data_IF_815477960207
#
_entry.id   IF_815477960207
#
_cell.length_a   1.000
_cell.length_b   1.000
_cell.length_c   1.000
_cell.angle_alpha   90.00
_cell.angle_beta   90.00
_cell.angle_gamma   90.00
#
_symmetry.space_group_name_H-M   'P 1'
#
loop_
_entity.id
_entity.type
_entity.pdbx_description
1 polymer ?
#
# COMPACT_ATOMS: atom_id res chain seq x y z
N UNK A 1 -21.54 8.98 31.94
CA UNK A 1 -19.94 9.14 32.14
C UNK A 1 -19.56 7.93 31.90
N UNK A 2 -19.88 6.81 31.30
CA UNK A 2 -19.40 5.95 30.51
C UNK A 2 -18.88 5.59 29.65
N UNK A 3 -19.85 6.85 29.02
CA UNK A 3 -19.69 6.97 27.74
C UNK A 3 -18.37 8.18 27.07
N UNK A 4 -17.77 8.67 28.38
CA UNK A 4 -16.42 9.57 28.18
C UNK A 4 -15.71 8.73 27.50
N UNK A 5 -15.03 7.35 28.28
CA UNK A 5 -14.06 6.42 28.12
C UNK A 5 -14.04 5.78 27.20
N UNK A 6 -15.57 5.44 26.82
CA UNK A 6 -15.67 4.87 25.39
C UNK A 6 -15.36 5.63 23.93
N UNK A 7 -15.90 6.90 24.01
CA UNK A 7 -14.85 7.86 23.11
C UNK A 7 -13.91 7.92 23.20
N UNK A 8 -13.24 8.32 24.40
CA UNK A 8 -11.55 8.42 24.04
C UNK A 8 -10.99 6.98 23.86
N UNK A 9 -11.41 5.79 24.18
CA UNK A 9 -10.78 5.00 23.94
C UNK A 9 -10.48 4.85 22.05
N UNK A 10 -12.22 5.02 21.40
CA UNK A 10 -12.63 5.25 20.14
C UNK A 10 -11.10 6.10 19.06
N UNK A 11 -11.25 7.52 19.62
CA UNK A 11 -10.43 8.37 19.54
C UNK A 11 -8.72 7.81 19.19
N UNK A 12 -8.16 7.01 20.61
CA UNK A 12 -7.09 6.30 20.39
C UNK A 12 -7.15 5.16 19.45
N UNK A 13 -7.63 4.24 18.88
CA UNK A 13 -7.82 3.16 18.20
C UNK A 13 -7.92 3.59 16.74
N UNK A 14 -8.63 5.16 16.71
CA UNK A 14 -8.90 5.47 15.29
C UNK A 14 -7.05 6.39 14.82
N UNK A 15 -6.72 6.82 15.85
CA UNK A 15 -5.57 7.57 15.82
C UNK A 15 -4.63 6.36 15.38
N UNK A 16 -4.49 5.24 16.26
CA UNK A 16 -3.59 4.28 15.76
C UNK A 16 -3.50 3.25 14.34
N UNK A 17 -5.06 3.63 14.18
CA UNK A 17 -5.23 3.11 13.15
C UNK A 17 -4.53 3.68 11.75
N UNK A 18 -4.59 5.01 12.25
CA UNK A 18 -4.59 6.40 10.82
C UNK A 18 -2.80 6.14 10.77
N UNK A 19 -2.45 6.44 11.56
CA UNK A 19 -0.96 6.18 10.93
C UNK A 19 -0.34 5.06 11.49
N UNK A 20 -0.96 3.76 11.37
CA UNK A 20 -0.52 2.70 10.60
C UNK A 20 -0.74 2.13 9.40
N UNK A 21 -2.10 2.78 9.13
CA UNK A 21 -2.59 2.75 7.95
C UNK A 21 -1.48 3.62 6.58
N UNK A 22 -1.08 5.22 7.22
CA UNK A 22 0.08 6.29 6.66
C UNK A 22 1.47 5.58 6.14
N UNK A 23 1.80 4.61 7.41
CA UNK A 23 3.39 4.21 7.86
C UNK A 23 2.97 2.96 6.27
N UNK A 24 2.06 2.20 6.40
CA UNK A 24 1.98 1.46 5.33
C UNK A 24 1.96 1.35 3.80
N UNK A 25 0.99 2.95 3.72
CA UNK A 25 0.50 3.40 2.71
C UNK A 25 1.86 4.30 1.61
N UNK A 26 2.52 4.76 2.99
CA UNK A 26 3.87 5.50 2.31
C UNK A 26 5.24 4.16 2.30
N UNK A 27 5.07 3.73 2.92
CA UNK A 27 6.18 2.23 3.00
C UNK A 27 6.10 1.68 1.08
N UNK A 28 4.64 1.33 0.75
CA UNK A 28 4.78 0.47 -0.34
C UNK A 28 4.50 1.92 -1.40
N UNK A 29 4.54 2.94 -1.24
CA UNK A 29 4.82 4.35 -2.42
C UNK A 29 6.50 4.05 -2.56
N UNK A 30 6.98 3.92 -1.22
CA UNK A 30 8.73 4.17 -1.65
C UNK A 30 9.07 2.51 -2.02
N UNK A 31 8.44 1.89 -2.38
CA UNK A 31 8.58 0.57 -2.89
C UNK A 31 8.45 0.93 -4.32
N UNK A 32 7.33 1.45 -4.45
CA UNK A 32 6.95 1.36 -6.38
C UNK A 32 7.83 2.41 -6.53
N UNK A 33 8.26 3.61 -5.53
CA UNK A 33 9.37 4.24 -6.01
C UNK A 33 10.37 3.26 -7.10
N UNK A 34 10.96 2.77 -5.89
CA UNK A 34 12.15 1.63 -6.59
C UNK A 34 11.84 1.06 -7.45
N UNK A 35 10.78 0.40 -7.69
CA UNK A 35 10.61 -0.47 -8.84
C UNK A 35 10.64 0.06 -10.03
N UNK A 36 10.26 1.37 -10.29
CA UNK A 36 10.20 2.44 -11.24
C UNK A 36 11.37 2.99 -11.62
N UNK A 37 12.65 2.74 -10.82
CA UNK A 37 13.92 3.25 -11.16
C UNK A 37 14.50 2.27 -11.94
N UNK A 38 14.04 0.34 -11.24
CA UNK A 38 14.61 -0.33 -12.09
C UNK A 38 14.93 -0.60 -13.23
N UNK A 39 15.87 -0.59 -13.89
CA UNK A 39 16.07 -0.75 -15.26
C UNK A 39 16.41 -2.23 -15.67
N UNK A 40 16.64 -2.71 -15.10
CA UNK A 40 16.81 -4.56 -15.60
C UNK A 40 15.42 -4.87 -15.24
N UNK A 41 14.86 -5.68 -16.56
CA UNK A 41 13.69 -6.74 -16.49
C UNK A 41 13.98 -8.04 -15.51
N UNK A 42 14.70 -8.48 -15.45
CA UNK A 42 14.55 -9.82 -14.41
C UNK A 42 14.87 -9.08 -12.71
N UNK A 43 15.39 -7.76 -12.34
CA UNK A 43 15.32 -7.40 -11.02
C UNK A 43 13.76 -6.67 -10.81
N UNK A 44 12.92 -6.12 -11.80
CA UNK A 44 11.56 -5.92 -11.31
C UNK A 44 10.30 -7.33 -11.87
N UNK A 45 10.73 -8.27 -12.11
CA UNK A 45 10.37 -9.08 -12.43
C UNK A 45 10.45 -10.01 -10.90
N UNK A 46 11.63 -9.98 -10.41
CA UNK A 46 11.52 -10.69 -8.82
C UNK A 46 11.13 -9.35 -7.95
N UNK A 47 10.82 -8.33 -8.17
CA UNK A 47 10.49 -7.81 -7.20
C UNK A 47 9.00 -7.39 -7.14
N UNK A 48 8.54 -7.54 -8.44
CA UNK A 48 6.90 -7.48 -8.78
C UNK A 48 5.89 -8.59 -7.85
N UNK A 49 6.19 -9.49 -7.54
CA UNK A 49 5.34 -10.28 -6.33
C UNK A 49 5.07 -9.56 -5.03
N UNK A 50 6.08 -9.33 -4.73
CA UNK A 50 6.37 -8.46 -3.34
C UNK A 50 5.32 -7.40 -3.49
N UNK A 51 4.95 -6.38 -4.37
CA UNK A 51 4.73 -5.07 -4.34
C UNK A 51 3.30 -5.65 -4.98
N UNK A 52 2.55 -6.56 -5.78
CA UNK A 52 1.46 -6.83 -5.46
C UNK A 52 0.87 -7.20 -4.65
N UNK A 53 1.73 -8.42 -3.56
CA UNK A 53 1.08 -8.17 -2.28
C UNK A 53 0.81 -7.38 -1.36
N UNK A 54 1.71 -6.10 -1.47
CA UNK A 54 1.49 -5.09 -0.92
C UNK A 54 0.40 -4.46 -0.97
N UNK A 55 0.25 -4.19 -2.64
CA UNK A 55 -0.69 -3.56 -3.10
C UNK A 55 -1.99 -3.78 -2.43
N UNK A 56 -2.14 -5.03 -2.61
CA UNK A 56 -3.31 -5.76 -2.19
C UNK A 56 -3.87 -6.05 -0.89
N UNK A 57 -3.03 -5.86 0.20
CA UNK A 57 -2.90 -6.10 1.29
C UNK A 57 -3.29 -4.40 1.70
N UNK A 58 -3.26 -3.22 1.49
CA UNK A 58 -3.93 -1.68 1.36
C UNK A 58 -5.24 -1.86 0.90
N UNK A 59 -5.73 -2.43 -0.48
CA UNK A 59 -6.53 -2.67 -0.50
C UNK A 59 -7.67 -3.55 0.62
N UNK A 60 -7.15 -4.92 0.83
CA UNK A 60 -7.83 -5.41 1.35
C UNK A 60 -8.38 -4.79 3.01
N UNK A 61 -7.01 -3.67 3.18
CA UNK A 61 -7.45 -2.82 4.24
C UNK A 61 -8.46 -1.82 4.25
N UNK A 62 -8.83 -1.28 2.67
CA UNK A 62 -9.18 -0.61 2.76
C UNK A 62 -8.86 0.92 3.19
N UNK A 63 -7.11 0.81 3.05
CA UNK A 63 -6.30 2.05 2.81
C UNK A 63 -6.15 2.68 1.40
N UNK A 64 -6.64 1.78 0.10
CA UNK A 64 -6.50 2.29 -1.14
C UNK A 64 -7.65 1.84 -1.76
N UNK A 65 -8.02 1.88 -2.55
CA UNK A 65 -9.74 1.49 -3.28
C UNK A 65 -9.23 0.29 -4.41
N UNK A 66 -10.05 -0.82 -4.40
CA UNK A 66 -9.71 -2.06 -5.19
C UNK A 66 -9.61 -1.28 -6.35
N UNK A 67 -10.03 -0.44 -7.30
CA UNK A 67 -9.87 0.22 -8.66
C UNK A 67 -8.46 0.99 -8.74
N UNK A 68 -7.71 1.75 -7.45
CA UNK A 68 -6.75 2.01 -7.60
C UNK A 68 -5.41 1.09 -7.20
N UNK A 69 -5.63 -0.11 -6.81
CA UNK A 69 -4.92 -1.35 -6.57
C UNK A 69 -4.63 -1.73 -8.17
N UNK A 70 -5.73 -2.21 -8.75
CA UNK A 70 -5.69 -2.50 -9.98
C UNK A 70 -5.27 -1.39 -10.67
N UNK A 71 -5.31 -0.28 -10.87
CA UNK A 71 -4.39 0.68 -11.78
C UNK A 71 -2.89 0.52 -11.27
N UNK A 72 -2.35 0.50 -10.51
CA UNK A 72 -1.25 0.64 -9.78
C UNK A 72 -0.28 -0.81 -10.36
N UNK A 73 -1.39 -2.23 -9.80
CA UNK A 73 -0.45 -3.50 -10.47
C UNK A 73 -1.03 -3.20 -12.27
N UNK A 74 -1.69 -3.09 -12.84
CA UNK A 74 -1.22 -2.47 -14.18
C UNK A 74 -0.10 -2.04 -14.94
N UNK A 75 -0.20 -0.65 -13.83
CA UNK A 75 1.01 0.21 -14.50
C UNK A 75 2.76 -0.19 -14.29
N UNK A 76 2.95 -1.55 -13.32
CA UNK A 76 3.53 -2.05 -12.63
C UNK A 76 3.87 -3.00 -13.92
N UNK A 77 3.22 -3.72 -14.43
CA UNK A 77 2.77 -4.69 -15.24
C UNK A 77 3.59 -4.22 -16.71
N UNK A 78 2.95 -2.94 -16.76
CA UNK A 78 3.09 -2.04 -18.37
C UNK A 78 4.80 -1.85 -18.07
N UNK A 79 5.57 -1.38 -16.81
CA UNK A 79 7.30 -1.34 -16.74
C UNK A 79 7.50 -1.55 -17.07
N UNK A 80 7.08 -3.26 -16.24
CA UNK A 80 8.54 -4.59 -17.08
C UNK A 80 8.32 -4.75 -17.99
N UNK A 81 6.98 -4.72 -19.13
CA UNK A 81 6.55 -4.95 -20.46
C UNK A 81 7.86 -3.84 -21.47
N UNK A 82 8.05 -2.48 -20.84
CA UNK A 82 8.78 -1.54 -21.29
C UNK A 82 10.29 -2.00 -21.47
N UNK A 83 10.73 -2.92 -20.19
CA UNK A 83 11.95 -3.10 -19.80
C UNK A 83 12.51 -4.58 -20.93
#
# INVERSE_FOLDING_TARGET
MANHKSALKRIRNSEAKRLRNRYQHKTARGAMKKFKELTTKKEAEKMFPELVSMIDKLAKKNIIHDNKAANLKSNMAKHIAAL
#
